data_IF_345916785476
#
_entry.id   IF_345916785476
#
_cell.length_a   1.000
_cell.length_b   1.000
_cell.length_c   1.000
_cell.angle_alpha   90.00
_cell.angle_beta   90.00
_cell.angle_gamma   90.00
#
_symmetry.space_group_name_H-M   'P 1'
#
loop_
_entity.id
_entity.type
_entity.pdbx_description
1 polymer ?
#
# COMPACT_ATOMS: atom_id res chain seq x y z
N UNK A 1 29.90 7.32 28.43
CA UNK A 1 28.69 7.77 28.55
C UNK A 1 27.32 6.44 28.55
N UNK A 2 26.30 6.73 29.12
CA UNK A 2 25.13 5.13 28.58
C UNK A 2 24.84 5.80 27.36
N UNK A 3 24.88 4.51 26.45
CA UNK A 3 24.96 4.61 25.01
C UNK A 3 23.23 5.04 24.88
N UNK A 4 22.78 6.30 24.81
CA UNK A 4 20.82 6.01 24.67
C UNK A 4 20.40 5.34 23.53
N UNK A 5 19.54 4.91 23.93
CA UNK A 5 19.11 3.65 22.88
C UNK A 5 18.18 5.26 21.75
N UNK A 6 18.75 4.38 20.47
CA UNK A 6 18.24 4.52 19.13
C UNK A 6 16.84 4.85 19.02
N UNK A 7 16.54 6.12 18.69
CA UNK A 7 15.18 6.46 18.68
C UNK A 7 14.66 5.37 17.87
N UNK A 8 12.72 4.92 18.12
CA UNK A 8 12.33 4.85 17.32
C UNK A 8 11.17 5.30 16.49
N UNK A 9 11.87 5.37 15.20
CA UNK A 9 11.28 6.50 14.17
C UNK A 9 9.58 5.41 13.80
N UNK A 10 8.71 6.59 13.70
CA UNK A 10 7.47 6.66 13.20
C UNK A 10 6.84 7.73 12.45
N UNK A 11 6.37 7.21 11.05
CA UNK A 11 5.92 8.02 10.21
C UNK A 11 4.11 7.97 10.32
N UNK A 12 3.82 9.27 10.54
CA UNK A 12 2.56 9.30 10.71
C UNK A 12 1.19 9.58 9.01
N UNK A 13 0.76 9.27 8.53
CA UNK A 13 -0.05 9.49 7.34
C UNK A 13 -1.17 9.74 7.55
N UNK A 14 -1.78 10.67 7.41
CA UNK A 14 -3.21 11.16 7.49
C UNK A 14 -4.32 12.27 6.41
N UNK A 15 -4.91 12.35 6.99
CA UNK A 15 -6.00 12.97 5.83
C UNK A 15 -6.07 14.81 6.65
N UNK A 16 -5.24 15.35 6.31
CA UNK A 16 -4.82 17.06 6.50
C UNK A 16 -6.30 17.43 7.23
N UNK A 17 -7.28 17.39 5.81
CA UNK A 17 -8.77 17.97 6.37
C UNK A 17 -9.06 17.60 7.26
N UNK A 18 -9.34 16.35 7.92
CA UNK A 18 -10.15 16.03 9.21
C UNK A 18 -9.07 16.35 9.70
N UNK A 19 -7.48 16.06 10.40
CA UNK A 19 -7.77 16.78 11.30
C UNK A 19 -7.52 18.60 11.59
N UNK A 20 -7.75 18.67 10.27
CA UNK A 20 -7.99 20.43 10.93
C UNK A 20 -9.47 20.91 11.44
N UNK A 21 -10.65 19.77 11.17
CA UNK A 21 -11.72 19.49 11.52
C UNK A 21 -12.07 18.87 13.04
N UNK A 22 -10.95 17.82 13.35
CA UNK A 22 -11.04 16.71 14.52
C UNK A 22 -9.84 17.29 15.51
N UNK A 23 -8.92 17.66 15.09
CA UNK A 23 -7.99 18.47 15.98
C UNK A 23 -7.04 16.70 16.36
N UNK A 24 -7.06 15.56 15.91
CA UNK A 24 -7.01 14.23 16.63
C UNK A 24 -4.87 13.87 16.69
N UNK A 25 -4.34 14.62 15.77
CA UNK A 25 -3.15 14.25 15.85
C UNK A 25 -2.26 14.47 16.66
N UNK A 26 -2.09 15.88 17.10
CA UNK A 26 -1.35 16.06 18.23
C UNK A 26 -1.57 15.35 19.63
N UNK A 27 -2.82 15.10 19.89
CA UNK A 27 -3.42 14.40 21.04
C UNK A 27 -2.57 13.24 20.81
N UNK A 28 -2.57 12.31 19.50
CA UNK A 28 -2.23 10.73 19.30
C UNK A 28 -0.97 10.89 19.76
N UNK A 29 -0.19 11.81 18.87
CA UNK A 29 1.04 11.36 18.78
C UNK A 29 1.70 12.13 20.03
N UNK A 30 1.40 13.02 21.07
CA UNK A 30 1.98 13.03 22.48
C UNK A 30 1.25 12.02 23.18
N UNK A 31 0.42 11.20 23.08
CA UNK A 31 0.12 10.19 23.79
C UNK A 31 0.84 9.16 23.67
N UNK A 32 0.94 8.77 22.25
CA UNK A 32 1.50 7.49 22.04
C UNK A 32 3.50 7.52 22.58
N UNK A 33 3.89 9.03 22.27
CA UNK A 33 5.45 8.96 22.56
C UNK A 33 5.64 8.75 24.00
N UNK A 34 4.84 8.82 24.66
CA UNK A 34 4.53 9.10 26.19
C UNK A 34 4.76 7.40 26.93
N UNK A 35 3.65 6.86 26.01
CA UNK A 35 3.31 5.35 26.47
C UNK A 35 4.48 4.45 25.82
N UNK A 36 5.27 4.70 24.57
CA UNK A 36 6.35 4.05 23.84
C UNK A 36 7.47 4.55 24.81
N UNK A 37 8.18 5.64 25.31
CA UNK A 37 9.04 5.87 26.36
C UNK A 37 8.67 5.00 27.52
N UNK A 38 7.68 5.09 28.28
CA UNK A 38 7.42 4.45 29.64
C UNK A 38 7.05 3.25 29.33
N UNK A 39 6.67 2.17 27.90
CA UNK A 39 6.72 0.79 28.15
C UNK A 39 8.52 0.56 27.59
N UNK A 40 8.62 0.82 26.29
CA UNK A 40 10.26 0.57 25.87
C UNK A 40 11.33 0.87 26.47
N UNK A 41 11.18 2.80 27.31
CA UNK A 41 12.50 3.11 27.42
C UNK A 41 13.00 3.78 26.60
N UNK A 42 12.62 3.35 24.98
CA UNK A 42 13.23 4.35 23.90
C UNK A 42 11.94 5.59 23.50
N UNK A 43 13.04 6.31 22.89
CA UNK A 43 11.84 8.04 22.14
C UNK A 43 11.63 7.42 21.17
N UNK A 44 10.55 7.95 20.86
CA UNK A 44 9.81 7.73 19.81
C UNK A 44 9.61 9.08 19.16
N UNK A 45 10.41 9.00 17.91
CA UNK A 45 10.56 10.06 16.77
C UNK A 45 9.23 9.91 15.71
N UNK A 46 8.31 10.98 15.89
CA UNK A 46 6.98 10.78 15.08
C UNK A 46 7.23 11.63 13.78
N UNK A 47 7.53 11.19 12.60
CA UNK A 47 7.06 12.42 11.27
C UNK A 47 5.93 12.60 11.16
N UNK A 48 5.40 13.34 10.66
CA UNK A 48 4.04 13.73 10.55
C UNK A 48 4.15 14.53 9.18
N UNK A 49 3.33 13.72 8.07
CA UNK A 49 2.80 14.04 7.11
C UNK A 49 2.60 15.61 6.97
N UNK A 50 2.78 16.72 6.90
CA UNK A 50 2.35 17.94 6.95
C UNK A 50 2.40 18.62 5.36
N UNK A 51 2.84 18.30 4.22
CA UNK A 51 3.43 18.57 2.76
C UNK A 51 3.49 17.30 1.77
N UNK A 52 2.59 17.15 1.03
CA UNK A 52 3.11 15.86 0.43
C UNK A 52 3.64 15.59 -0.88
N UNK A 53 5.09 16.55 -0.45
CA UNK A 53 6.19 16.78 -1.61
C UNK A 53 7.54 16.58 -0.84
N UNK A 54 8.11 15.53 -0.77
CA UNK A 54 9.25 15.32 0.26
C UNK A 54 9.98 14.49 1.21
N UNK A 55 8.76 13.65 1.67
CA UNK A 55 9.10 12.65 2.49
C UNK A 55 9.34 10.95 1.83
N UNK A 56 8.41 11.10 0.59
CA UNK A 56 8.96 9.74 -0.02
C UNK A 56 10.04 9.42 -0.13
N UNK A 57 10.96 10.26 -0.80
CA UNK A 57 12.60 10.00 -0.75
C UNK A 57 13.59 9.76 0.66
N UNK A 58 13.57 9.85 1.49
CA UNK A 58 14.29 10.33 2.58
C UNK A 58 13.45 8.83 2.98
N UNK A 59 12.80 8.43 3.75
CA UNK A 59 12.41 7.49 4.19
C UNK A 59 12.84 5.97 3.70
N UNK A 60 12.47 6.29 1.86
CA UNK A 60 13.05 4.90 0.98
C UNK A 60 14.24 4.53 1.54
N UNK A 61 15.36 5.21 1.92
CA UNK A 61 16.38 4.88 2.65
C UNK A 61 16.96 4.14 3.88
N UNK A 62 16.26 5.54 4.40
CA UNK A 62 16.19 4.96 6.43
C UNK A 62 15.28 3.63 6.22
N UNK A 63 14.15 2.81 5.51
CA UNK A 63 14.08 1.44 6.11
C UNK A 63 14.83 0.58 5.57
N UNK A 64 16.20 0.87 5.05
CA UNK A 64 17.39 0.06 5.25
C UNK A 64 18.63 0.05 5.92
N UNK A 65 18.59 1.62 5.81
CA UNK A 65 19.71 2.25 6.65
C UNK A 65 19.47 1.47 8.61
N UNK A 66 19.67 0.35 8.85
CA UNK A 66 20.00 -0.02 10.01
C UNK A 66 19.28 -1.56 10.71
N UNK A 67 19.75 -2.20 11.28
CA UNK A 67 19.24 -3.43 12.16
C UNK A 67 18.76 -3.03 13.53
N UNK A 68 18.49 -1.23 13.96
CA UNK A 68 18.53 -1.31 14.82
C UNK A 68 17.42 0.02 14.69
N UNK A 69 17.00 0.51 13.35
CA UNK A 69 16.31 1.84 13.10
C UNK A 69 14.96 1.31 12.04
N UNK A 70 14.43 0.14 12.15
CA UNK A 70 13.10 0.07 11.30
C UNK A 70 11.59 1.18 11.82
N UNK A 71 11.51 1.88 10.82
CA UNK A 71 10.60 2.80 10.92
C UNK A 71 9.26 2.02 10.87
N UNK A 72 8.12 2.00 11.90
CA UNK A 72 6.57 1.96 11.74
C UNK A 72 6.00 2.88 11.14
N UNK A 73 5.40 2.92 10.05
CA UNK A 73 4.01 3.52 9.41
C UNK A 73 2.64 2.90 10.15
N UNK A 74 2.00 4.20 10.56
CA UNK A 74 0.50 4.24 11.17
C UNK A 74 -0.02 5.24 10.27
N UNK A 75 -1.15 4.76 9.42
CA UNK A 75 -2.03 5.91 8.67
C UNK A 75 -3.38 5.86 9.64
N UNK A 76 -3.56 7.07 9.57
CA UNK A 76 -5.01 7.29 10.26
C UNK A 76 -5.95 7.72 9.12
N UNK A 77 -6.32 6.26 9.47
CA UNK A 77 -7.82 5.69 7.94
C UNK A 77 -8.94 6.76 8.45
N UNK A 78 -9.97 7.30 7.69
CA UNK A 78 -10.70 8.12 7.44
C UNK A 78 -11.36 7.75 5.71
N UNK A 79 -12.48 7.98 5.48
CA UNK A 79 -13.00 7.84 4.33
C UNK A 79 -12.53 9.09 3.19
N UNK A 80 -11.99 10.54 3.98
CA UNK A 80 -11.32 11.16 3.48
C UNK A 80 -9.64 10.69 2.73
N UNK A 81 -9.13 9.90 3.84
CA UNK A 81 -8.16 9.44 3.70
C UNK A 81 -8.32 8.73 2.16
N UNK A 82 -9.07 7.99 2.36
CA UNK A 82 -9.29 6.71 1.14
C UNK A 82 -9.41 7.78 -0.41
N UNK A 83 -10.12 8.93 -0.25
CA UNK A 83 -10.10 9.55 -1.60
C UNK A 83 -8.54 10.32 -1.73
N UNK A 84 -7.33 10.40 -1.10
CA UNK A 84 -6.45 11.23 -1.24
C UNK A 84 -5.21 10.54 -2.21
N UNK A 85 -5.24 10.67 -3.27
CA UNK A 85 -3.97 10.09 -4.21
C UNK A 85 -2.82 9.75 -3.31
N UNK A 86 -2.30 10.82 -2.61
CA UNK A 86 -0.80 10.98 -1.74
C UNK A 86 -0.93 10.14 -0.45
N UNK A 87 -2.03 9.74 0.08
CA UNK A 87 -2.20 9.61 0.86
C UNK A 87 -1.93 7.77 1.12
N UNK A 88 -3.05 7.16 -0.33
CA UNK A 88 -2.58 6.15 -0.99
C UNK A 88 -1.80 5.75 -1.34
N UNK A 89 -1.04 6.54 -2.28
CA UNK A 89 0.35 6.13 -2.51
C UNK A 89 1.64 5.86 -1.37
N UNK A 90 1.58 6.67 -0.55
CA UNK A 90 2.24 6.52 0.79
C UNK A 90 2.31 5.01 1.44
N UNK A 91 1.37 4.66 1.34
CA UNK A 91 0.87 3.49 2.17
C UNK A 91 0.98 2.14 1.38
N UNK A 92 0.54 2.77 -0.09
CA UNK A 92 0.89 1.09 -0.91
C UNK A 92 2.37 0.81 -1.17
N UNK A 93 3.49 2.51 -1.26
CA UNK A 93 4.47 2.21 -1.25
C UNK A 93 5.01 1.88 -0.17
N UNK A 94 4.56 1.85 1.27
CA UNK A 94 5.32 1.21 2.76
C UNK A 94 4.68 -0.34 2.96
N UNK A 95 3.51 -0.36 2.10
CA UNK A 95 3.51 -2.12 2.15
C UNK A 95 4.01 -2.98 1.32
N UNK A 96 4.42 -2.38 -0.08
CA UNK A 96 5.23 -3.08 -0.93
C UNK A 96 6.66 -3.46 -0.37
N UNK A 97 7.31 -2.15 0.07
CA UNK A 97 8.58 -2.12 0.71
C UNK A 97 8.85 -3.06 2.30
N UNK A 98 7.38 -3.32 2.80
CA UNK A 98 7.33 -4.17 4.48
C UNK A 98 7.32 -5.36 3.80
N UNK A 99 6.78 -5.49 2.69
CA UNK A 99 6.63 -7.15 1.76
C UNK A 99 8.26 -7.74 1.97
N UNK A 100 9.01 -6.98 0.91
CA UNK A 100 10.24 -7.14 0.73
C UNK A 100 10.54 -7.48 1.71
N UNK A 101 10.61 -7.00 2.56
CA UNK A 101 11.65 -6.79 4.13
C UNK A 101 11.36 -7.84 5.24
N UNK A 102 9.85 -8.60 4.63
CA UNK A 102 9.17 -9.11 4.83
C UNK A 102 8.72 -9.10 6.88
N UNK A 103 8.87 -7.52 6.78
CA UNK A 103 8.52 -6.72 7.76
C UNK A 103 7.12 -6.44 7.66
N UNK A 104 6.27 -6.59 7.48
CA UNK A 104 4.68 -6.06 6.85
C UNK A 104 4.34 -5.76 8.48
N UNK A 105 4.46 -6.28 9.53
CA UNK A 105 3.88 -6.24 10.98
C UNK A 105 4.05 -4.76 11.39
N UNK A 106 5.29 -3.62 10.40
CA UNK A 106 5.17 -1.75 10.35
C UNK A 106 4.15 -1.23 10.02
N UNK A 107 3.16 -2.40 9.34
CA UNK A 107 2.27 -1.16 9.14
C UNK A 107 1.13 -1.35 9.80
N UNK A 108 1.03 -0.25 10.89
CA UNK A 108 0.02 -0.32 11.75
C UNK A 108 -1.31 0.74 11.69
N UNK A 109 -2.33 -0.14 10.80
CA UNK A 109 -3.45 1.05 10.41
C UNK A 109 -4.13 1.22 11.80
N UNK A 110 -4.43 2.66 11.34
CA UNK A 110 -5.95 3.10 12.86
C UNK A 110 -6.63 4.07 11.85
N UNK A 111 -8.30 3.23 12.35
CA UNK A 111 -9.02 3.65 12.16
C UNK A 111 -9.85 5.16 12.78
N UNK A 112 -10.00 6.05 12.51
CA UNK A 112 -10.90 7.16 12.97
C UNK A 112 -11.52 7.18 13.54
N UNK A 113 -12.63 6.96 12.54
CA UNK A 113 -13.87 7.01 13.05
C UNK A 113 -14.69 5.38 11.42
N UNK A 114 -15.17 5.04 12.29
CA UNK A 114 -16.40 3.64 11.94
C UNK A 114 -17.04 4.16 10.57
N UNK A 115 -16.71 3.59 9.98
CA UNK A 115 -17.43 4.04 8.33
C UNK A 115 -17.18 2.66 7.35
N UNK A 116 -18.49 2.59 6.83
CA UNK A 116 -18.71 1.14 5.85
C UNK A 116 -17.78 0.85 4.99
N UNK A 117 -16.52 1.77 4.90
CA UNK A 117 -15.61 1.58 3.68
C UNK A 117 -14.38 0.42 4.07
N UNK A 118 -14.51 0.69 5.67
CA UNK A 118 -13.70 -0.83 6.24
C UNK A 118 -14.55 -1.52 6.76
N UNK A 119 -14.35 -2.98 6.45
CA UNK A 119 -14.36 -4.30 7.12
C UNK A 119 -14.32 -5.49 5.76
N UNK A 120 -14.76 -6.18 6.03
CA UNK A 120 -13.99 -7.47 5.29
C UNK A 120 -14.77 -7.96 4.37
N UNK A 121 -15.61 -7.19 3.80
CA UNK A 121 -16.82 -6.38 2.26
C UNK A 121 -16.19 -5.51 1.55
N UNK A 122 -15.07 -4.85 2.13
CA UNK A 122 -14.32 -3.44 1.70
C UNK A 122 -14.20 -3.74 0.13
N UNK A 123 -14.48 -2.80 -0.82
CA UNK A 123 -14.22 -2.16 -2.15
C UNK A 123 -13.02 -1.73 -2.84
N UNK A 124 -12.69 -1.14 -1.36
CA UNK A 124 -11.34 -0.06 -1.75
C UNK A 124 -10.05 -1.24 -1.39
N UNK A 125 -8.58 -0.48 -2.28
CA UNK A 125 -8.12 -1.84 -2.31
C UNK A 125 -6.89 -0.91 -0.81
N UNK A 126 -6.81 0.02 -0.62
CA UNK A 126 -5.78 0.00 0.88
C UNK A 126 -6.94 -0.13 1.95
N UNK A 127 -8.49 -0.51 1.90
CA UNK A 127 -9.30 -0.65 3.10
C UNK A 127 -9.03 -1.95 3.41
N UNK A 128 -9.10 -2.88 1.98
CA UNK A 128 -8.86 -3.87 2.69
C UNK A 128 -7.70 -4.73 2.86
N UNK A 129 -6.25 -3.99 2.62
CA UNK A 129 -4.58 -4.21 3.11
C UNK A 129 -5.25 -3.86 4.33
N UNK A 130 -5.40 -2.34 4.84
CA UNK A 130 -5.73 -2.28 6.41
C UNK A 130 -6.30 -3.15 7.08
N UNK A 131 -7.36 -4.59 6.34
CA UNK A 131 -8.28 -4.89 7.30
C UNK A 131 -7.35 -6.24 7.13
N UNK A 132 -6.41 -6.66 6.36
CA UNK A 132 -5.98 -7.77 6.71
C UNK A 132 -4.78 -7.57 7.93
N UNK A 133 -4.16 -6.17 7.28
CA UNK A 133 -3.55 -5.83 8.85
C UNK A 133 -4.33 -5.77 10.70
N UNK A 134 -5.44 -5.39 10.33
CA UNK A 134 -6.22 -5.58 11.85
C UNK A 134 -5.91 -4.71 12.34
N UNK A 135 -7.05 -3.53 11.76
CA UNK A 135 -6.59 -1.93 12.22
C UNK A 135 -7.29 -1.85 13.46
N UNK A 136 -7.05 -1.16 13.99
CA UNK A 136 -7.44 -0.21 15.90
C UNK A 136 -8.14 0.75 15.46
N UNK A 137 -9.35 0.39 15.65
CA UNK A 137 -10.77 2.01 15.84
C UNK A 137 -10.54 2.40 16.98
N UNK A 138 -10.52 3.93 17.24
CA UNK A 138 -10.14 4.76 18.17
C UNK A 138 -11.65 5.60 18.22
N UNK A 139 -12.69 5.73 17.01
CA UNK A 139 -13.49 6.41 17.01
C UNK A 139 -14.39 6.70 19.00
N UNK A 140 -14.34 5.72 19.54
CA UNK A 140 -15.14 5.16 20.71
C UNK A 140 -14.63 6.25 21.80
N UNK A 141 -12.76 6.36 21.74
CA UNK A 141 -11.21 6.47 22.26
C UNK A 141 -11.60 8.13 22.43
N UNK A 142 -12.01 8.77 21.09
CA UNK A 142 -11.95 9.69 21.05
C UNK A 142 -12.86 11.05 21.18
N UNK A 143 -14.24 10.11 21.22
CA UNK A 143 -15.55 10.55 21.08
C UNK A 143 -15.72 10.74 23.04
N UNK A 144 -15.04 9.97 23.92
CA UNK A 144 -14.93 9.58 25.35
C UNK A 144 -13.72 10.89 26.06
N UNK A 145 -13.14 11.33 24.54
CA UNK A 145 -12.14 12.28 24.92
C UNK A 145 -10.81 12.03 25.04
N UNK A 146 -9.79 13.33 25.29
CA UNK A 146 -8.09 12.34 24.88
C UNK A 146 -7.65 12.71 26.71
N UNK A 147 -8.96 13.06 27.83
CA UNK A 147 -8.82 12.83 28.99
C UNK A 147 -8.93 11.73 29.76
N UNK A 148 -10.12 10.92 28.65
CA UNK A 148 -10.40 9.56 29.37
C UNK A 148 -9.70 8.41 29.34
N UNK A 149 -9.90 7.50 30.53
CA UNK A 149 -9.59 6.63 30.38
C UNK A 149 -9.62 5.36 29.32
N UNK A 150 -10.88 5.96 28.62
CA UNK A 150 -10.66 4.99 27.26
C UNK A 150 -9.57 5.44 26.36
N UNK A 151 -9.30 6.48 26.14
CA UNK A 151 -8.45 6.91 25.48
C UNK A 151 -6.99 6.43 25.83
N UNK A 152 -6.85 6.27 27.32
CA UNK A 152 -5.68 5.70 27.70
C UNK A 152 -5.12 4.55 27.30
N UNK A 153 -6.27 3.63 27.78
CA UNK A 153 -6.59 2.25 27.50
C UNK A 153 -5.69 1.94 25.83
N UNK A 154 -7.09 2.88 24.87
CA UNK A 154 -6.68 2.35 23.47
C UNK A 154 -4.69 2.87 22.75
N UNK A 155 -4.78 3.59 23.53
CA UNK A 155 -3.21 4.76 23.19
C UNK A 155 -2.28 3.68 23.60
N UNK A 156 -2.57 3.20 25.03
CA UNK A 156 -1.82 1.91 25.44
C UNK A 156 -1.73 0.97 24.77
N UNK A 157 -2.81 0.41 24.18
CA UNK A 157 -2.98 -1.06 23.38
C UNK A 157 -1.82 -0.74 21.67
N UNK A 158 -1.83 0.43 21.70
CA UNK A 158 -1.55 0.88 20.16
C UNK A 158 -0.28 0.88 20.43
N UNK A 159 0.06 1.27 21.73
CA UNK A 159 1.67 1.88 22.28
C UNK A 159 2.07 0.18 22.25
N UNK A 160 1.60 -0.44 22.66
CA UNK A 160 1.88 -2.17 23.19
C UNK A 160 1.91 -2.95 21.39
N UNK A 161 1.07 -3.05 20.59
CA UNK A 161 1.16 -3.61 19.20
C UNK A 161 2.16 -2.64 18.34
N UNK A 162 2.53 -1.29 18.60
CA UNK A 162 4.18 -0.71 18.28
C UNK A 162 5.04 -1.59 18.96
N UNK A 163 5.20 -1.18 19.52
CA UNK A 163 6.42 -2.06 20.66
C UNK A 163 6.66 -3.41 19.85
N UNK A 164 5.91 -4.12 19.80
CA UNK A 164 5.82 -5.77 19.25
C UNK A 164 6.07 -6.02 18.24
N UNK A 165 5.50 -5.28 17.45
CA UNK A 165 5.27 -5.05 15.52
C UNK A 165 7.28 -5.01 15.52
N UNK A 166 7.71 -3.86 16.15
CA UNK A 166 9.12 -3.32 16.24
C UNK A 166 10.31 -4.54 16.43
N UNK A 167 9.38 -5.13 17.44
CA UNK A 167 10.60 -6.25 17.81
C UNK A 167 10.53 -7.51 17.18
N UNK A 168 9.37 -7.70 16.89
CA UNK A 168 9.51 -8.67 15.65
C UNK A 168 10.00 -8.78 14.30
N UNK A 169 10.05 -7.30 13.88
CA UNK A 169 10.92 -6.84 12.93
C UNK A 169 12.09 -6.63 12.76
N UNK A 170 13.28 -6.24 14.22
CA UNK A 170 14.23 -6.68 14.77
C UNK A 170 14.78 -7.71 14.94
N UNK A 171 14.03 -8.83 14.94
CA UNK A 171 14.79 -10.41 15.03
C UNK A 171 14.50 -10.80 13.53
N UNK A 172 13.57 -10.28 12.95
CA UNK A 172 13.28 -10.70 11.38
C UNK A 172 14.40 -10.24 10.55
N UNK A 173 15.01 -8.75 10.93
CA UNK A 173 16.36 -8.01 10.00
C UNK A 173 17.48 -8.39 10.92
N UNK A 174 17.55 -8.68 12.03
CA UNK A 174 18.74 -9.57 12.40
C UNK A 174 19.42 -10.61 12.08
N UNK A 175 18.42 -11.50 11.96
CA UNK A 175 18.51 -13.25 11.87
C UNK A 175 18.85 -12.62 10.51
N UNK A 176 18.09 -12.32 9.16
CA UNK A 176 19.14 -12.24 7.96
C UNK A 176 20.47 -11.04 7.73
N UNK A 177 20.69 -10.56 8.35
CA UNK A 177 21.84 -10.01 8.84
C UNK A 177 23.23 -11.09 8.89
N UNK A 178 22.78 -11.68 10.36
CA UNK A 178 23.66 -12.89 10.68
C UNK A 178 23.71 -13.86 9.72
N UNK A 179 22.99 -14.45 8.91
CA UNK A 179 22.56 -15.59 7.96
C UNK A 179 23.68 -14.47 6.87
N UNK A 180 23.34 -13.75 6.57
CA UNK A 180 24.31 -12.95 5.48
C UNK A 180 26.19 -12.91 5.64
N UNK A 181 26.23 -12.64 6.71
CA UNK A 181 27.86 -12.80 7.39
C UNK A 181 28.60 -14.15 8.12
N UNK A 182 27.48 -15.39 7.48
CA UNK A 182 27.73 -16.45 8.03
C UNK A 182 27.96 -17.41 6.19
N UNK A 183 27.09 -16.77 5.97
CA UNK A 183 27.72 -17.36 4.48
C UNK A 183 28.83 -16.69 3.77
N UNK A 184 29.12 -15.41 3.63
CA UNK A 184 30.18 -15.11 3.18
C UNK A 184 31.40 -15.59 4.01
N UNK A 185 31.24 -16.02 5.12
CA UNK A 185 32.50 -16.78 6.12
C UNK A 185 32.71 -17.87 5.28
N UNK A 186 31.83 -18.74 5.36
CA UNK A 186 31.65 -20.36 4.58
C UNK A 186 32.23 -20.07 2.91
N UNK A 187 31.98 -18.83 2.33
CA UNK A 187 32.58 -18.87 1.15
C UNK A 187 33.69 -18.34 1.20
N UNK A 188 34.61 -17.62 1.83
CA UNK A 188 36.19 -18.32 2.48
C UNK A 188 36.60 -18.83 2.90
N UNK A 189 36.22 -19.91 3.37
CA UNK A 189 36.52 -21.10 3.75
C UNK A 189 36.52 -21.86 2.50
N UNK A 190 37.23 -22.27 1.64
CA UNK A 190 36.88 -23.71 1.14
C UNK A 190 36.15 -25.16 1.31
N UNK A 191 35.32 -25.36 0.71
CA UNK A 191 34.62 -26.79 0.68
C UNK A 191 34.75 -27.47 1.75
N UNK A 192 34.22 -28.15 2.50
CA UNK A 192 34.03 -29.58 2.88
C UNK A 192 32.48 -29.26 3.32
N UNK A 193 31.64 -29.74 2.56
CA UNK A 193 30.13 -30.53 2.89
C UNK A 193 30.00 -31.19 4.10
N UNK A 194 29.12 -31.35 4.96
CA UNK A 194 28.98 -31.81 5.77
C UNK A 194 27.04 -32.12 5.59
N UNK A 195 26.19 -33.01 5.31
CA UNK A 195 24.88 -33.17 4.94
C UNK A 195 24.51 -33.49 6.40
N UNK A 196 23.79 -32.27 7.43
CA UNK A 196 22.94 -32.61 8.39
C UNK A 196 22.65 -31.28 8.83
N UNK A 197 21.41 -30.57 8.45
CA UNK A 197 20.62 -29.78 9.14
C UNK A 197 19.32 -30.11 9.12
N UNK A 198 18.62 -30.31 9.99
CA UNK A 198 17.52 -30.62 10.46
C UNK A 198 16.36 -30.39 9.23
N UNK A 199 15.10 -31.21 9.20
CA UNK A 199 13.75 -31.04 8.35
C UNK A 199 13.07 -30.83 8.84
N UNK A 200 12.99 -29.41 9.18
CA UNK A 200 12.04 -28.61 9.99
C UNK A 200 11.08 -27.18 9.52
N UNK A 201 11.37 -26.81 7.94
CA UNK A 201 11.02 -25.74 7.88
C UNK A 201 10.82 -25.67 6.09
N UNK A 202 9.77 -26.07 5.25
CA UNK A 202 9.85 -26.21 4.37
C UNK A 202 8.22 -26.23 3.67
N UNK A 203 7.12 -25.05 4.39
CA UNK A 203 6.15 -24.83 3.48
C UNK A 203 6.34 -23.23 2.91
N UNK A 204 7.33 -22.79 3.09
CA UNK A 204 7.58 -21.48 2.30
C UNK A 204 7.69 -21.84 0.48
N UNK A 205 7.40 -20.57 0.25
CA UNK A 205 7.41 -21.05 -1.63
C UNK A 205 8.65 -20.55 -2.15
N UNK A 206 9.22 -21.77 -2.48
CA UNK A 206 10.50 -21.65 -3.35
C UNK A 206 10.65 -20.81 -4.93
N UNK A 207 11.91 -20.38 -5.12
CA UNK A 207 12.42 -19.44 -6.27
C UNK A 207 10.96 -19.78 -7.69
N UNK A 208 11.08 -21.41 -8.02
CA UNK A 208 10.23 -21.82 -8.87
C UNK A 208 8.71 -21.81 -8.97
N UNK A 209 8.63 -21.51 -7.72
CA UNK A 209 6.91 -21.14 -7.26
C UNK A 209 6.87 -19.64 -7.58
N UNK A 210 7.57 -18.74 -6.72
CA UNK A 210 7.69 -17.45 -7.26
C UNK A 210 7.47 -16.89 -8.42
N UNK A 211 7.95 -17.26 -9.65
CA UNK A 211 8.55 -17.37 -11.40
C UNK A 211 7.06 -17.84 -11.94
N UNK A 212 6.21 -19.28 -11.62
CA UNK A 212 5.43 -19.17 -11.89
C UNK A 212 4.35 -18.89 -11.60
N UNK A 213 4.05 -17.85 -10.37
CA UNK A 213 3.15 -16.92 -10.23
C UNK A 213 3.29 -15.65 -10.69
N UNK A 214 4.85 -15.37 -10.73
CA UNK A 214 4.71 -14.18 -11.49
C UNK A 214 4.41 -14.27 -13.21
N UNK A 215 4.89 -14.85 -13.43
CA UNK A 215 4.19 -15.14 -15.38
C UNK A 215 2.71 -15.22 -15.21
N UNK A 216 1.83 -15.88 -14.30
CA UNK A 216 0.32 -16.19 -14.00
C UNK A 216 -0.44 -14.51 -13.97
N UNK A 217 0.41 -13.66 -13.05
CA UNK A 217 0.50 -12.38 -12.65
C UNK A 217 0.32 -11.22 -13.54
N UNK A 218 1.41 -11.70 -14.46
CA UNK A 218 1.80 -10.86 -15.76
C UNK A 218 0.25 -11.25 -16.89
N UNK A 219 0.37 -12.46 -16.92
CA UNK A 219 -0.98 -12.52 -18.42
C UNK A 219 -2.13 -12.18 -17.52
N UNK A 220 -2.57 -12.17 -16.41
CA UNK A 220 -3.56 -11.55 -15.85
C UNK A 220 -4.10 -10.32 -16.11
N UNK A 221 -2.90 -9.60 -15.21
CA UNK A 221 -2.57 -7.98 -16.20
C UNK A 221 -3.23 -7.98 -17.28
N UNK A 222 -2.54 -7.93 -18.24
CA UNK A 222 -2.52 -8.01 -19.49
C UNK A 222 -3.57 -8.36 -19.91
N UNK A 223 -4.09 -9.44 -19.96
CA UNK A 223 -5.71 -9.86 -19.72
C UNK A 223 -6.77 -8.30 -19.34
N UNK A 224 -6.80 -8.43 -17.68
CA UNK A 224 -7.06 -7.14 -17.70
C UNK A 224 -7.10 -5.82 -18.09
N UNK A 225 -5.75 -5.26 -18.75
CA UNK A 225 -5.57 -4.40 -18.86
C UNK A 225 -6.59 -4.37 -20.82
N UNK A 226 -6.66 -5.42 -21.41
CA UNK A 226 -7.13 -5.70 -22.75
C UNK A 226 -8.60 -5.69 -22.54
N UNK A 227 -8.95 -6.19 -21.26
CA UNK A 227 -10.58 -5.76 -21.28
C UNK A 227 -10.86 -3.76 -20.53
N UNK A 228 -10.16 -3.12 -19.86
CA UNK A 228 -10.22 -2.02 -19.55
C UNK A 228 -10.42 -0.79 -20.82
N UNK A 229 -10.11 -1.05 -21.74
CA UNK A 229 -10.07 -0.46 -22.70
C UNK A 229 -12.08 -0.17 -23.49
N UNK A 230 -12.22 -1.32 -23.39
CA UNK A 230 -13.56 -1.66 -24.27
C UNK A 230 -14.63 -0.82 -23.73
N UNK A 231 -14.40 -1.64 -22.26
CA UNK A 231 -15.52 -1.35 -20.87
C UNK A 231 -15.59 0.58 -20.65
N UNK A 232 -14.30 1.09 -20.25
CA UNK A 232 -13.85 2.58 -20.32
C UNK A 232 -15.06 3.08 -21.62
N UNK A 233 -14.30 2.59 -22.81
CA UNK A 233 -15.00 3.29 -23.82
C UNK A 233 -16.76 2.97 -24.10
N UNK A 234 -17.29 2.42 -23.57
CA UNK A 234 -18.89 1.47 -23.43
C UNK A 234 -18.69 2.69 -22.34
N UNK A 235 -18.53 3.04 -21.06
CA UNK A 235 -18.78 3.77 -20.18
C UNK A 235 -19.10 5.36 -20.79
N UNK A 236 -18.05 5.48 -21.70
CA UNK A 236 -18.12 7.27 -22.58
C UNK A 236 -19.35 7.04 -23.26
N UNK A 237 -19.54 5.76 -24.27
CA UNK A 237 -20.74 5.91 -24.76
C UNK A 237 -22.12 6.07 -24.59
N UNK A 238 -22.12 5.73 -23.21
CA UNK A 238 -24.00 6.06 -22.52
C UNK A 238 -24.49 6.95 -22.71
N UNK A 239 -23.65 8.02 -22.54
CA UNK A 239 -24.92 9.79 -22.95
C UNK A 239 -25.43 9.48 -24.09
N UNK A 240 -24.39 9.67 -24.96
CA UNK A 240 -25.23 9.31 -27.14
C UNK A 240 -26.33 8.40 -26.75
N UNK A 241 -25.98 7.10 -26.69
CA UNK A 241 -27.17 6.27 -26.47
C UNK A 241 -28.86 6.42 -25.51
N UNK A 242 -28.62 7.21 -25.07
CA UNK A 242 -29.71 7.49 -23.79
C UNK A 242 -30.45 8.69 -24.58
N UNK A 243 -29.89 9.61 -25.89
CA UNK A 243 -29.72 10.59 -26.68
C UNK A 243 -30.40 12.31 -25.78
N UNK A 244 -30.20 13.45 -26.10
CA UNK A 244 -30.43 14.49 -25.31
C UNK A 244 -31.39 15.27 -24.54
N UNK A 245 -31.30 15.77 -23.55
CA UNK A 245 -32.20 16.82 -22.97
C UNK A 245 -32.25 17.35 -24.12
N UNK A 246 -34.10 17.66 -23.76
CA UNK A 246 -34.72 18.52 -24.63
C UNK A 246 -33.98 19.92 -23.91
N UNK A 247 -34.20 20.90 -24.78
CA UNK A 247 -33.47 22.85 -24.47
C UNK A 247 -34.17 22.97 -22.87
N UNK A 248 -35.91 22.65 -23.04
CA UNK A 248 -36.25 23.15 -21.75
C UNK A 248 -37.26 21.91 -21.12
N UNK A 249 -36.63 21.06 -20.39
CA UNK A 249 -37.50 20.02 -20.23
C UNK A 249 -38.23 20.16 -18.74
N UNK A 250 -39.53 20.06 -19.11
CA UNK A 250 -40.40 19.60 -17.59
C UNK A 250 -39.87 18.53 -16.90
N UNK A 251 -40.17 18.92 -15.01
CA UNK A 251 -39.47 18.34 -14.23
C UNK A 251 -39.98 16.32 -14.12
N UNK A 252 -40.74 15.71 -15.10
CA UNK A 252 -40.95 14.61 -15.48
C UNK A 252 -40.15 14.25 -16.50
N UNK A 253 -39.83 14.67 -17.83
CA UNK A 253 -39.29 14.88 -18.66
C UNK A 253 -37.66 14.53 -17.88
N UNK A 254 -36.91 15.32 -17.49
CA UNK A 254 -35.90 15.43 -16.35
C UNK A 254 -36.04 14.02 -15.67
N UNK A 255 -36.69 13.56 -14.90
CA UNK A 255 -36.24 12.19 -14.18
C UNK A 255 -36.64 11.30 -14.64
N UNK A 256 -37.21 11.61 -15.89
CA UNK A 256 -37.56 10.07 -16.82
C UNK A 256 -36.25 9.90 -17.81
N UNK A 257 -35.63 10.79 -17.74
CA UNK A 257 -34.16 11.02 -18.98
C UNK A 257 -33.05 10.74 -18.24
N UNK A 258 -33.18 11.11 -16.83
CA UNK A 258 -32.45 10.79 -15.69
C UNK A 258 -31.75 9.40 -14.91
N UNK A 259 -33.05 8.75 -15.00
CA UNK A 259 -33.68 7.38 -14.66
C UNK A 259 -32.93 6.32 -16.16
N UNK A 260 -33.32 7.00 -17.59
CA UNK A 260 -32.92 6.16 -18.27
C UNK A 260 -31.07 5.92 -18.38
N UNK A 261 -30.41 7.05 -18.29
CA UNK A 261 -29.25 7.30 -18.01
C UNK A 261 -28.97 7.05 -17.10
N UNK A 262 -29.24 6.68 -16.15
CA UNK A 262 -28.37 5.71 -14.39
C UNK A 262 -28.84 4.31 -14.69
N UNK A 263 -29.88 3.82 -15.23
CA UNK A 263 -29.91 2.57 -15.56
C UNK A 263 -28.74 1.91 -16.80
N UNK A 264 -29.04 2.98 -17.81
CA UNK A 264 -27.74 2.55 -19.14
C UNK A 264 -26.40 2.34 -18.68
N UNK A 265 -26.06 3.84 -17.21
CA UNK A 265 -24.73 3.48 -16.87
C UNK A 265 -24.19 2.11 -15.86
N UNK A 266 -25.52 1.61 -15.34
CA UNK A 266 -25.12 0.29 -14.76
C UNK A 266 -24.25 -0.71 -14.58
N UNK A 267 -24.26 -1.51 -16.42
CA UNK A 267 -23.30 -2.34 -16.39
C UNK A 267 -21.95 -2.19 -16.93
N UNK A 268 -22.26 -0.83 -17.79
CA UNK A 268 -20.56 -0.05 -17.88
C UNK A 268 -19.81 -0.04 -16.57
N UNK A 269 -20.62 0.60 -15.56
CA UNK A 269 -19.88 0.70 -14.27
C UNK A 269 -19.71 -0.74 -13.65
N UNK A 270 -19.95 -1.23 -13.69
CA UNK A 270 -20.05 -2.50 -12.86
C UNK A 270 -19.25 -3.30 -13.64
N UNK A 271 -18.72 -4.10 -15.26
CA UNK A 271 -17.69 -3.91 -15.75
C UNK A 271 -16.18 -3.24 -15.18
N UNK A 272 -16.38 -2.07 -15.10
CA UNK A 272 -15.19 -1.11 -14.76
C UNK A 272 -15.15 -1.87 -13.79
N UNK A 273 -15.60 -1.58 -13.07
CA UNK A 273 -15.18 -1.91 -11.28
C UNK A 273 -14.74 -3.13 -11.03
N UNK A 274 -14.89 -4.28 -11.96
CA UNK A 274 -15.02 -5.84 -11.86
C UNK A 274 -13.30 -5.60 -12.67
N UNK A 275 -13.07 -5.02 -14.04
CA UNK A 275 -11.59 -4.88 -14.45
C UNK A 275 -10.73 -4.23 -14.55
N UNK A 276 -11.36 -3.41 -13.14
CA UNK A 276 -10.03 -2.55 -12.22
C UNK A 276 -9.77 -3.07 -11.35
N UNK A 277 -10.59 -3.79 -10.50
CA UNK A 277 -9.86 -4.54 -9.56
C UNK A 277 -9.45 -6.14 -9.82
N UNK A 278 -9.62 -6.37 -11.15
CA UNK A 278 -9.16 -7.85 -11.46
C UNK A 278 -7.77 -7.76 -11.82
N UNK A 279 -7.17 -6.18 -12.01
CA UNK A 279 -6.25 -5.35 -12.61
C UNK A 279 -5.48 -5.29 -11.12
N UNK A 280 -6.14 -4.76 -10.28
CA UNK A 280 -5.21 -4.64 -9.19
C UNK A 280 -5.27 -5.47 -8.61
N UNK A 281 -5.71 -7.02 -8.67
CA UNK A 281 -5.42 -7.98 -7.41
C UNK A 281 -4.33 -8.57 -8.64
N UNK A 282 -4.48 -9.00 -9.79
CA UNK A 282 -2.67 -9.71 -10.83
C UNK A 282 -1.99 -8.32 -10.02
N UNK A 283 -1.79 -7.40 -10.18
CA UNK A 283 -0.96 -6.48 -9.95
C UNK A 283 -0.15 -7.19 -8.36
N UNK A 284 -1.41 -6.42 -7.31
CA UNK A 284 -1.02 -7.42 -5.56
C UNK A 284 -0.20 -8.69 -5.93
N UNK A 285 -0.87 -9.62 -6.62
CA UNK A 285 -0.22 -10.79 -6.85
C UNK A 285 1.38 -11.14 -7.60
N UNK A 286 1.86 -9.84 -8.76
CA UNK A 286 3.18 -9.57 -9.31
C UNK A 286 3.75 -9.22 -8.19
N UNK A 287 3.34 -8.14 -7.04
CA UNK A 287 4.11 -7.85 -6.63
C UNK A 287 4.72 -8.27 -5.18
N UNK A 288 3.70 -9.54 -4.86
CA UNK A 288 3.99 -10.43 -3.53
C UNK A 288 4.97 -11.45 -4.27
N UNK A 289 4.80 -11.79 -5.51
CA UNK A 289 5.92 -13.16 -6.24
C UNK A 289 7.12 -12.32 -6.68
N UNK A 290 7.24 -11.19 -6.67
CA UNK A 290 8.62 -10.12 -7.07
C UNK A 290 9.21 -9.80 -6.15
N UNK A 291 8.43 -9.82 -4.58
CA UNK A 291 8.91 -9.57 -3.65
C UNK A 291 9.42 -11.03 -2.79
N UNK A 292 8.82 -11.96 -3.30
CA UNK A 292 9.31 -13.18 -3.13
C UNK A 292 11.02 -13.87 -3.64
N UNK A 293 10.81 -13.43 -5.11
CA UNK A 293 11.79 -13.82 -5.81
C UNK A 293 13.06 -12.84 -5.57
N UNK A 294 13.22 -11.64 -4.73
CA UNK A 294 14.14 -10.80 -4.57
C UNK A 294 14.17 -11.63 -2.55
N UNK A 295 13.72 -11.59 -2.35
CA UNK A 295 13.98 -12.65 -1.03
C UNK A 295 14.42 -13.75 -1.31
N UNK A 296 14.59 -14.47 -1.77
CA UNK A 296 15.23 -15.78 -1.94
C UNK A 296 16.73 -15.79 -2.72
N UNK A 297 16.33 -14.82 -3.55
CA UNK A 297 17.85 -13.97 -4.10
C UNK A 297 19.18 -13.54 -2.57
N UNK A 298 18.44 -13.15 -1.95
CA UNK A 298 19.17 -12.42 -1.16
C UNK A 298 19.42 -13.50 -0.27
N UNK A 299 18.52 -14.41 0.26
CA UNK A 299 18.89 -15.91 0.86
C UNK A 299 19.98 -16.64 0.24
N UNK A 300 20.35 -17.47 -0.71
CA UNK A 300 21.06 -17.86 -1.80
C UNK A 300 22.11 -17.20 -1.75
N UNK A 301 22.39 -15.72 -1.33
CA UNK A 301 23.70 -15.06 -1.84
C UNK A 301 24.00 -14.25 -3.05
N UNK A 302 22.79 -14.70 -3.76
CA UNK A 302 22.99 -13.98 -5.12
C UNK A 302 22.16 -12.55 -5.38
N UNK A 303 23.31 -11.81 -4.58
CA UNK A 303 23.22 -10.20 -4.64
C UNK A 303 23.66 -9.87 -5.49
N UNK A 304 24.35 -10.46 -6.81
CA UNK A 304 24.88 -9.95 -7.82
C UNK A 304 24.03 -9.17 -9.05
N UNK A 305 24.07 -7.85 -8.80
CA UNK A 305 23.23 -6.86 -9.55
C UNK A 305 22.95 -7.11 -11.28
N UNK A 306 24.11 -7.91 -11.30
CA UNK A 306 24.43 -8.53 -13.41
C UNK A 306 23.86 -10.09 -13.34
N UNK A 307 23.70 -10.48 -12.24
CA UNK A 307 22.92 -11.78 -12.33
C UNK A 307 21.76 -11.74 -12.87
N UNK A 308 21.38 -13.37 -13.37
CA UNK A 308 20.28 -13.76 -14.45
C UNK A 308 19.16 -13.60 -13.52
N UNK A 309 18.67 -13.14 -12.30
CA UNK A 309 17.24 -13.11 -11.66
C UNK A 309 17.34 -11.72 -11.64
N UNK A 310 18.29 -10.52 -11.27
CA UNK A 310 18.17 -9.40 -11.00
C UNK A 310 18.06 -8.80 -13.01
N UNK A 311 18.76 -9.47 -13.73
CA UNK A 311 18.25 -9.07 -15.14
C UNK A 311 17.18 -9.21 -15.54
N UNK A 312 16.54 -10.84 -14.95
CA UNK A 312 15.35 -11.11 -15.35
C UNK A 312 13.87 -10.06 -14.70
N UNK A 313 13.91 -10.04 -13.28
CA UNK A 313 13.29 -8.80 -12.83
C UNK A 313 13.19 -7.07 -13.65
N UNK A 314 14.40 -6.71 -13.85
CA UNK A 314 14.40 -5.35 -14.43
C UNK A 314 13.69 -5.49 -15.87
N UNK A 315 13.88 -6.77 -16.83
CA UNK A 315 13.13 -6.80 -17.97
C UNK A 315 11.64 -6.71 -17.64
N UNK A 316 11.55 -7.63 -17.05
CA UNK A 316 9.57 -7.64 -15.96
C UNK A 316 9.19 -5.90 -15.84
N UNK A 317 9.71 -5.20 -14.75
CA UNK A 317 9.84 -4.41 -14.38
C UNK A 317 9.77 -2.66 -15.79
N UNK A 318 10.90 -3.13 -16.14
CA UNK A 318 10.99 -2.07 -17.38
C UNK A 318 10.12 -2.57 -18.33
N UNK A 319 9.36 -3.57 -18.38
CA UNK A 319 8.67 -3.96 -19.47
C UNK A 319 7.29 -3.39 -19.54
N UNK A 320 6.71 -3.15 -18.28
CA UNK A 320 5.73 -2.03 -18.27
C UNK A 320 5.69 -0.49 -18.53
N UNK A 321 7.28 0.34 -18.50
CA UNK A 321 7.13 1.75 -19.17
C UNK A 321 6.96 2.91 -18.40
N UNK A 322 5.98 3.56 -18.70
CA UNK A 322 5.59 4.42 -18.01
C UNK A 322 4.36 4.95 -18.22
N UNK A 323 3.83 4.72 -17.31
CA UNK A 323 1.79 4.80 -17.54
C UNK A 323 1.13 6.56 -16.69
N UNK A 324 2.27 7.43 -16.66
CA UNK A 324 2.19 8.75 -16.53
C UNK A 324 0.86 8.95 -17.53
N UNK A 325 0.56 8.55 -18.45
CA UNK A 325 -0.31 8.93 -19.48
C UNK A 325 -1.82 8.41 -18.74
N UNK A 326 -1.33 7.24 -18.52
CA UNK A 326 -2.69 6.53 -17.95
C UNK A 326 -3.23 7.46 -17.12
N UNK A 327 -2.47 7.08 -15.78
CA UNK A 327 -2.78 7.93 -14.51
C UNK A 327 -3.53 9.36 -14.98
N UNK A 328 -3.08 9.93 -15.61
CA UNK A 328 -3.45 11.60 -16.02
C UNK A 328 -5.26 11.10 -16.66
N UNK A 329 -5.45 9.99 -17.46
CA UNK A 329 -6.48 9.59 -18.34
C UNK A 329 -7.31 9.21 -17.33
N UNK A 330 -6.60 8.56 -15.91
CA UNK A 330 -7.90 7.90 -15.18
C UNK A 330 -8.33 8.98 -14.51
N UNK A 331 -7.41 9.96 -13.77
CA UNK A 331 -7.95 11.21 -13.14
C UNK A 331 -8.74 12.07 -14.00
N UNK A 332 -8.25 12.22 -15.54
CA UNK A 332 -9.70 13.19 -16.07
C UNK A 332 -10.87 11.89 -16.05
N UNK A 333 -10.92 10.86 -16.29
CA UNK A 333 -12.30 10.29 -16.53
C UNK A 333 -13.37 10.08 -14.57
N UNK A 334 -12.14 10.00 -13.78
CA UNK A 334 -12.61 10.35 -12.39
C UNK A 334 -13.04 12.04 -12.17
N UNK A 335 -12.80 12.84 -13.34
CA UNK A 335 -12.75 14.24 -13.03
C UNK A 335 -14.38 14.66 -14.03
N UNK A 336 -14.57 14.14 -15.11
CA UNK A 336 -16.05 13.66 -15.78
C UNK A 336 -16.79 13.30 -15.22
N UNK A 337 -17.01 12.33 -14.18
CA UNK A 337 -17.61 11.86 -13.54
C UNK A 337 -18.71 12.91 -12.64
N UNK A 338 -17.74 13.73 -11.60
CA UNK A 338 -18.56 14.65 -10.57
C UNK A 338 -19.59 15.14 -11.24
N UNK A 339 -19.71 15.86 -12.65
CA UNK A 339 -21.11 16.44 -12.62
C UNK A 339 -22.25 16.14 -12.65
N UNK A 340 -22.26 14.58 -13.18
CA UNK A 340 -23.16 13.84 -13.41
C UNK A 340 -23.67 12.71 -12.07
N UNK A 341 -22.36 12.78 -10.82
CA UNK A 341 -22.42 12.21 -9.73
C UNK A 341 -23.08 13.43 -9.14
N UNK A 342 -23.36 14.90 -9.15
CA UNK A 342 -23.84 15.90 -8.15
C UNK A 342 -25.41 15.78 -9.09
N UNK A 343 -25.44 15.44 -10.00
CA UNK A 343 -26.81 15.88 -10.43
C UNK A 343 -28.39 15.35 -10.52
N UNK A 344 -27.70 13.97 -9.41
CA UNK A 344 -28.92 13.33 -8.80
C UNK A 344 -28.40 11.97 -8.54
N UNK A 345 -29.10 11.68 -7.44
CA UNK A 345 -28.84 10.34 -6.25
C UNK A 345 -29.06 9.00 -7.27
N UNK A 346 -29.47 8.77 -8.35
CA UNK A 346 -29.80 7.77 -8.80
C UNK A 346 -28.45 7.27 -10.02
N UNK A 347 -27.76 8.44 -10.44
CA UNK A 347 -26.95 8.68 -11.40
C UNK A 347 -25.60 8.44 -10.34
N UNK A 348 -25.25 8.96 -9.07
CA UNK A 348 -24.72 8.73 -8.36
C UNK A 348 -23.97 7.55 -8.05
N UNK A 349 -25.53 6.71 -7.60
CA UNK A 349 -25.50 5.46 -7.18
C UNK A 349 -24.98 4.04 -8.58
N UNK A 350 -25.56 4.63 -9.98
CA UNK A 350 -24.74 3.96 -10.53
C UNK A 350 -23.51 4.67 -11.11
N UNK A 351 -22.46 5.54 -11.01
CA UNK A 351 -21.51 5.56 -11.21
C UNK A 351 -20.77 5.12 -10.47
N UNK A 352 -20.87 5.41 -9.07
CA UNK A 352 -20.33 4.85 -8.25
C UNK A 352 -19.20 3.72 -8.23
N UNK A 353 -19.49 2.27 -8.55
CA UNK A 353 -18.77 1.16 -9.15
C UNK A 353 -18.01 1.43 -10.57
N UNK A 354 -18.15 2.46 -11.03
CA UNK A 354 -17.44 3.15 -11.79
C UNK A 354 -16.02 3.79 -11.33
N UNK A 355 -16.32 4.63 -10.39
CA UNK A 355 -15.19 5.37 -9.74
C UNK A 355 -14.72 4.40 -9.03
N UNK A 356 -14.51 3.33 -8.54
CA UNK A 356 -14.09 2.30 -7.46
C UNK A 356 -13.18 1.74 -8.19
N UNK A 357 -14.01 0.94 -9.78
CA UNK A 357 -12.96 0.65 -10.83
C UNK A 357 -11.62 1.49 -11.24
N UNK A 358 -11.95 2.60 -11.71
CA UNK A 358 -10.95 3.44 -11.76
C UNK A 358 -10.07 3.60 -11.12
N UNK A 359 -10.13 4.09 -9.37
CA UNK A 359 -9.51 4.14 -8.35
C UNK A 359 -8.77 3.16 -8.47
N UNK A 360 -8.88 1.65 -8.42
CA UNK A 360 -7.89 0.25 -8.65
C UNK A 360 -7.24 -0.07 -9.93
N UNK A 361 -7.26 0.76 -10.57
CA UNK A 361 -6.56 0.72 -12.07
C UNK A 361 -5.50 1.95 -11.66
N UNK A 362 -5.86 3.27 -10.94
CA UNK A 362 -4.58 4.19 -10.03
C UNK A 362 -3.93 3.38 -9.15
N UNK A 363 -4.51 2.79 -8.35
CA UNK A 363 -3.83 1.89 -6.93
C UNK A 363 -2.79 0.96 -8.23
N UNK A 364 -3.08 0.46 -8.93
CA UNK A 364 -2.58 -0.57 -9.19
C UNK A 364 -1.16 0.20 -10.43
N UNK A 365 -1.46 1.22 -10.82
CA UNK A 365 -0.23 2.86 -11.47
C UNK A 365 0.54 2.60 -10.31
N UNK A 366 0.74 3.25 -9.00
CA UNK A 366 1.35 3.56 -8.17
C UNK A 366 1.98 2.39 -7.63
N UNK A 367 1.00 1.19 -7.70
CA UNK A 367 1.39 -0.31 -7.09
C UNK A 367 3.02 -0.51 -7.59
N UNK A 368 2.43 -0.21 -9.20
CA UNK A 368 3.81 -0.79 -10.47
C UNK A 368 4.94 0.24 -10.33
N UNK A 369 4.32 1.88 -9.60
CA UNK A 369 5.37 2.42 -9.76
C UNK A 369 6.41 2.41 -8.73
N UNK A 370 5.88 1.91 -7.33
CA UNK A 370 6.83 1.07 -6.62
C UNK A 370 7.93 0.53 -6.84
N UNK A 371 7.67 -0.39 -7.73
CA UNK A 371 8.80 -1.52 -8.22
C UNK A 371 9.79 -0.94 -8.97
N UNK A 372 9.89 0.05 -9.73
CA UNK A 372 11.32 0.54 -9.57
C UNK A 372 12.01 0.46 -8.49
N UNK A 373 11.61 1.01 -7.29
CA UNK A 373 12.26 1.23 -6.17
C UNK A 373 13.08 -0.16 -5.47
N UNK A 374 12.54 -1.36 -6.02
CA UNK A 374 12.85 -2.78 -5.83
C UNK A 374 14.23 -2.82 -6.72
N UNK A 375 14.34 -2.04 -7.52
CA UNK A 375 15.67 -2.16 -8.86
C UNK A 375 16.91 -1.04 -7.95
N UNK A 376 15.89 -0.75 -7.45
CA UNK A 376 17.36 0.98 -7.09
C UNK A 376 17.88 0.16 -5.81
N UNK A 377 17.97 -1.02 -5.30
CA UNK A 377 18.08 -1.69 -4.04
C UNK A 377 19.12 -2.94 -4.66
N UNK A 378 19.33 -3.03 -6.01
CA UNK A 378 20.17 -3.79 -6.56
C UNK A 378 21.39 -2.86 -7.41
N UNK A 379 21.36 -1.91 -6.79
CA UNK A 379 22.28 -0.63 -7.92
C UNK A 379 23.15 -0.22 -6.97
N UNK A 380 23.28 0.09 -5.57
CA UNK A 380 23.91 0.15 -4.11
C UNK A 380 25.18 -0.53 -4.73
N UNK A 381 26.56 0.27 -4.88
CA UNK A 381 27.77 -0.45 -4.75
C UNK A 381 28.06 -0.52 -3.74
N UNK A 382 28.06 -2.00 -3.27
CA UNK A 382 29.68 -1.98 -2.30
C UNK A 382 30.60 -1.74 -2.59
N UNK A 383 30.83 0.22 -1.92
CA UNK A 383 31.65 1.11 -2.36
C UNK A 383 32.79 1.48 -0.74
N UNK A 384 33.70 0.13 -0.68
CA UNK A 384 35.20 0.41 -0.31
C UNK A 384 34.80 0.47 1.41
N UNK A 385 35.52 -0.35 1.92
CA UNK A 385 36.34 -0.67 2.60
C UNK A 385 37.75 -0.81 2.08
N UNK A 386 38.55 -0.06 1.60
CA UNK A 386 40.09 -0.25 0.96
C UNK A 386 40.50 1.32 1.15
N UNK A 387 41.25 1.45 2.60
CA UNK A 387 42.16 2.39 2.51
C UNK A 387 42.23 2.51 4.33
#
# INVERSE_FOLDING_TARGET
MPIDPTPIQLFLSYARSDDEEFGFVDPFVSKLKALVKAKSGRALDVFVDRDAIGWGENWRDRLEESVQGATVFVPLLTATYLERPACREEFLTFHTKAQVLGVTELLLPVLVFQSPLFGPDSTDDVAAIAEERQYECIEDALLDGYDSSTWLTQMSKLAEKLIEALLRAETALGEASENDASLTSRRRAGSEASPNADDDDDDRAGLAEHMIEMQRAIDEMGDAANHLNPTITALGSVPGEVGDLPDDPSPKQLQTWTTRLALAFKQPALDLERDGKRMFAAAKRLDEALSGIKQVSIEIGETNEDGPLAEGLRTVISGFGDLSSVEQSMEGLLTAMKPAETFSVPLRKSLRPARRGVTSVRDTIQLVATWRSLLDHLEEPSSRVDS
#
